data_IF_112872191275
#
_entry.id   IF_112872191275
#
_cell.length_a   1.000
_cell.length_b   1.000
_cell.length_c   1.000
_cell.angle_alpha   90.00
_cell.angle_beta   90.00
_cell.angle_gamma   90.00
#
_symmetry.space_group_name_H-M   'P 1'
#
loop_
_entity.id
_entity.type
_entity.pdbx_description
1 polymer ?
#
# COMPACT_ATOMS: atom_id res chain seq x y z
N UNK A 1 15.86 -19.52 -7.52
CA UNK A 1 15.91 -20.25 -6.27
C UNK A 1 15.56 -19.48 -5.09
N UNK A 2 16.31 -17.67 -4.65
CA UNK A 2 15.67 -17.23 -3.71
C UNK A 2 14.54 -16.51 -3.58
N UNK A 3 13.22 -16.19 -4.54
CA UNK A 3 12.16 -15.56 -4.88
C UNK A 3 11.13 -16.18 -4.91
N UNK A 4 11.35 -18.06 -4.53
CA UNK A 4 10.31 -19.00 -4.78
C UNK A 4 10.19 -19.40 -2.69
N UNK A 5 10.77 -19.07 -2.08
CA UNK A 5 11.12 -19.14 -0.71
C UNK A 5 10.88 -17.91 -0.37
N UNK A 6 10.35 -16.74 -0.74
CA UNK A 6 9.88 -15.38 -0.01
C UNK A 6 8.27 -15.13 -0.72
N UNK A 7 7.53 -15.55 -0.88
CA UNK A 7 6.29 -15.53 -1.16
C UNK A 7 5.93 -14.04 -2.31
N UNK A 8 6.92 -13.65 -3.07
CA UNK A 8 7.00 -12.79 -4.33
C UNK A 8 6.19 -12.95 -5.43
N UNK A 9 5.72 -14.35 -5.50
CA UNK A 9 5.30 -14.57 -6.53
C UNK A 9 3.70 -15.26 -6.44
N UNK A 10 4.10 -16.09 -4.98
CA UNK A 10 2.53 -17.02 -4.69
C UNK A 10 1.91 -17.16 -3.18
N UNK A 11 2.78 -15.77 -2.52
CA UNK A 11 2.34 -14.81 -0.65
C UNK A 11 1.00 -14.67 -0.99
N UNK A 12 -0.02 -14.74 -0.12
CA UNK A 12 -0.91 -14.21 -0.16
C UNK A 12 -1.42 -12.90 -0.41
N UNK A 13 -0.44 -12.06 -0.34
CA UNK A 13 -0.55 -10.76 -1.31
C UNK A 13 -0.75 -11.16 -2.97
N UNK A 14 0.83 -11.70 -3.44
CA UNK A 14 0.93 -11.32 -4.69
C UNK A 14 -0.04 -12.95 -5.50
N UNK A 15 -0.21 -14.26 -4.73
CA UNK A 15 -0.80 -15.00 -5.36
C UNK A 15 -2.42 -14.66 -5.61
N UNK A 16 -2.88 -13.92 -4.51
CA UNK A 16 -4.10 -13.81 -4.82
C UNK A 16 -4.45 -12.20 -5.62
N UNK A 17 -3.71 -11.73 -5.90
CA UNK A 17 -3.42 -10.60 -7.06
C UNK A 17 -3.10 -10.79 -8.56
N UNK A 18 -2.76 -12.14 -8.63
CA UNK A 18 -2.42 -12.86 -9.80
C UNK A 18 -3.29 -13.64 -10.45
N UNK A 19 -4.02 -13.84 -9.20
CA UNK A 19 -5.87 -14.97 -9.49
C UNK A 19 -6.64 -13.85 -10.17
N UNK A 20 -6.58 -12.86 -9.51
CA UNK A 20 -7.61 -11.81 -10.66
C UNK A 20 -6.87 -10.91 -11.29
N UNK A 21 -5.98 -10.40 -11.62
CA UNK A 21 -5.31 -9.62 -12.24
C UNK A 21 -4.18 -10.27 -13.48
N UNK A 22 -4.14 -11.61 -13.93
CA UNK A 22 -3.22 -12.75 -14.06
C UNK A 22 -2.13 -11.83 -14.72
N UNK A 23 -2.43 -11.07 -15.69
CA UNK A 23 -1.59 -10.05 -17.07
C UNK A 23 -1.13 -9.06 -15.93
N UNK A 24 -1.04 -9.03 -14.54
CA UNK A 24 0.10 -8.16 -14.33
C UNK A 24 1.03 -9.00 -13.80
N UNK A 25 1.06 -10.04 -13.61
CA UNK A 25 2.27 -11.15 -13.74
C UNK A 25 3.38 -10.63 -14.57
N UNK A 26 3.34 -10.45 -16.01
CA UNK A 26 4.80 -10.10 -16.68
C UNK A 26 5.26 -8.38 -16.17
N UNK A 27 4.33 -7.21 -15.84
CA UNK A 27 4.77 -6.55 -15.18
C UNK A 27 5.29 -6.36 -13.79
N UNK A 28 4.55 -7.62 -13.14
CA UNK A 28 5.57 -7.59 -11.60
C UNK A 28 6.78 -8.31 -11.86
N UNK A 29 7.21 -9.18 -12.97
CA UNK A 29 8.50 -10.12 -12.97
C UNK A 29 9.23 -8.89 -13.23
N UNK A 30 8.70 -8.09 -14.54
CA UNK A 30 10.05 -7.23 -15.00
C UNK A 30 10.19 -5.96 -13.57
N UNK A 31 9.39 -5.25 -12.58
CA UNK A 31 9.60 -4.72 -11.33
C UNK A 31 10.81 -5.19 -10.51
N UNK A 32 10.24 -6.97 -10.32
CA UNK A 32 11.38 -7.55 -9.17
C UNK A 32 12.91 -7.57 -10.45
N UNK A 33 12.73 -7.82 -11.48
CA UNK A 33 14.00 -8.21 -12.39
C UNK A 33 14.85 -6.65 -12.16
N UNK A 34 14.57 -5.92 -12.20
CA UNK A 34 15.09 -3.73 -12.15
C UNK A 34 16.22 -4.14 -11.14
N UNK A 35 15.77 -4.78 -9.72
CA UNK A 35 15.84 -4.60 -8.49
C UNK A 35 17.35 -5.89 -8.63
N UNK A 36 18.45 -6.04 -7.48
CA UNK A 36 19.19 -6.68 -7.21
C UNK A 36 18.65 -7.37 -6.49
N UNK A 37 18.73 -9.05 -6.83
CA UNK A 37 17.92 -10.07 -6.05
C UNK A 37 18.49 -10.08 -4.43
N UNK A 38 20.05 -9.93 -4.16
CA UNK A 38 20.26 -10.12 -2.56
C UNK A 38 19.55 -8.51 -1.90
N UNK A 39 19.59 -7.50 -2.62
CA UNK A 39 18.77 -6.35 -1.89
C UNK A 39 17.28 -7.00 -1.65
N UNK A 40 16.61 -7.53 -2.29
CA UNK A 40 15.05 -7.47 -2.28
C UNK A 40 15.31 -9.01 -1.05
N UNK A 41 16.14 -10.06 -1.56
CA UNK A 41 16.44 -10.84 -0.09
C UNK A 41 16.36 -10.27 1.44
N UNK A 42 17.63 -9.50 1.23
CA UNK A 42 17.31 -8.48 2.42
C UNK A 42 16.54 -7.64 3.21
N UNK A 43 15.88 -7.24 2.14
CA UNK A 43 14.83 -6.34 2.50
C UNK A 43 13.58 -7.67 3.08
N UNK A 44 13.40 -8.60 2.53
CA UNK A 44 12.51 -9.51 2.61
C UNK A 44 12.49 -10.04 4.57
N UNK A 45 13.51 -10.16 4.48
CA UNK A 45 14.65 -11.24 5.23
C UNK A 45 14.56 -9.99 6.99
N UNK A 46 14.68 -9.23 6.49
CA UNK A 46 14.77 -7.67 7.42
C UNK A 46 13.31 -7.76 8.13
N UNK A 47 11.71 -7.70 7.29
CA UNK A 47 10.78 -7.40 7.62
C UNK A 47 10.26 -8.57 8.39
N UNK A 48 10.77 -9.98 8.55
CA UNK A 48 10.26 -10.94 8.69
C UNK A 48 10.99 -11.15 10.40
N UNK A 49 11.89 -10.83 10.77
CA UNK A 49 12.87 -10.53 11.67
C UNK A 49 12.48 -9.06 12.75
N UNK A 50 12.49 -8.04 12.18
CA UNK A 50 12.17 -6.99 12.39
C UNK A 50 11.14 -6.80 14.03
N UNK A 51 11.27 -6.58 15.29
CA UNK A 51 10.26 -6.62 16.10
C UNK A 51 8.97 -5.23 15.69
N UNK A 52 7.94 -5.39 16.15
CA UNK A 52 6.88 -4.75 15.64
C UNK A 52 6.96 -3.75 16.49
N UNK A 53 7.30 -2.46 15.60
CA UNK A 53 7.25 -0.82 15.84
C UNK A 53 6.03 -1.10 15.99
N UNK A 54 5.88 0.28 17.05
CA UNK A 54 4.54 0.61 17.31
C UNK A 54 4.46 1.99 17.50
N UNK A 55 3.67 2.55 16.38
CA UNK A 55 3.44 4.06 16.18
C UNK A 55 2.18 4.49 16.84
N UNK A 56 1.54 3.90 17.30
CA UNK A 56 -0.21 3.90 17.32
C UNK A 56 -0.25 5.46 18.07
N UNK A 57 0.69 5.94 19.12
CA UNK A 57 0.57 6.52 19.94
C UNK A 57 1.09 8.05 19.48
N UNK A 58 2.05 8.09 18.36
CA UNK A 58 2.30 9.68 17.67
C UNK A 58 1.78 9.80 16.64
N UNK A 59 0.16 8.97 16.00
CA UNK A 59 -0.51 9.54 14.87
C UNK A 59 -1.81 10.42 15.38
N UNK A 60 -1.59 11.35 16.67
CA UNK A 60 -2.39 12.14 16.64
C UNK A 60 -1.67 13.34 16.65
N UNK A 61 0.08 13.49 16.45
CA UNK A 61 0.66 14.17 16.10
C UNK A 61 1.20 14.48 14.55
N UNK A 62 0.41 13.64 13.51
CA UNK A 62 0.16 13.97 12.45
C UNK A 62 -0.41 15.31 12.24
N UNK A 63 -0.60 16.81 11.99
CA UNK A 63 -1.24 17.61 11.90
C UNK A 63 -1.07 18.04 10.18
N UNK A 64 -0.60 17.66 9.60
CA UNK A 64 -0.60 17.81 7.57
C UNK A 64 -2.31 16.82 6.96
N UNK A 65 -2.43 17.49 6.38
CA UNK A 65 -3.18 16.79 5.78
C UNK A 65 -2.73 15.42 5.02
N UNK A 66 -4.08 14.64 5.57
CA UNK A 66 -3.30 13.19 4.98
C UNK A 66 -4.46 12.44 4.31
N UNK A 67 -3.93 11.69 3.28
CA UNK A 67 -4.61 10.85 2.80
C UNK A 67 -4.36 9.44 3.15
N UNK A 68 -4.90 8.74 3.82
CA UNK A 68 -5.12 7.26 3.83
C UNK A 68 -6.28 6.62 2.87
N UNK A 69 -5.55 5.77 1.75
CA UNK A 69 -6.06 4.50 0.62
C UNK A 69 -5.86 2.87 0.58
N UNK A 70 -6.51 2.16 1.08
CA UNK A 70 -6.52 0.98 0.77
C UNK A 70 -7.61 0.11 0.22
N UNK A 71 -6.81 -0.84 -0.32
CA UNK A 71 -8.02 -1.60 -1.11
C UNK A 71 -8.88 -2.62 -0.04
N UNK A 72 -10.57 -2.72 -0.10
CA UNK A 72 -11.46 -3.53 0.14
C UNK A 72 -11.12 -5.12 0.75
N UNK A 73 -10.45 -5.87 -0.37
CA UNK A 73 -10.31 -7.27 -0.33
C UNK A 73 -9.20 -7.25 0.76
N UNK A 74 -8.24 -6.31 0.80
CA UNK A 74 -7.16 -6.75 1.53
C UNK A 74 -7.49 -6.31 3.09
N UNK A 75 -8.57 -6.95 3.87
CA UNK A 75 -9.21 -7.06 4.99
C UNK A 75 -8.33 -6.12 6.29
N UNK A 76 -7.23 -7.11 6.61
CA UNK A 76 -6.30 -6.44 7.71
C UNK A 76 -5.39 -5.24 7.29
N UNK A 77 -5.45 -4.48 5.55
CA UNK A 77 -5.16 -3.66 6.12
C UNK A 77 -6.25 -2.16 6.21
N UNK A 78 -7.65 -2.84 5.99
CA UNK A 78 -8.56 -1.86 5.84
C UNK A 78 -9.04 -1.56 7.37
N UNK A 79 -9.13 -2.38 8.14
CA UNK A 79 -8.99 -2.08 9.73
C UNK A 79 -8.23 -1.13 9.93
N UNK A 80 -6.75 -1.39 9.71
CA UNK A 80 -5.33 -0.69 10.02
C UNK A 80 -5.41 0.73 9.70
N UNK A 81 -6.21 0.99 8.41
CA UNK A 81 -6.42 1.99 7.41
C UNK A 81 -7.43 2.90 8.23
N UNK A 82 -8.50 2.40 8.43
CA UNK A 82 -9.52 2.98 9.76
C UNK A 82 -9.55 3.07 10.74
N UNK A 83 -8.20 2.28 11.64
CA UNK A 83 -7.16 3.05 13.08
C UNK A 83 -6.80 4.04 12.86
N UNK A 84 -6.00 4.00 11.41
CA UNK A 84 -5.05 5.53 11.22
C UNK A 84 -5.95 6.44 10.83
N UNK A 85 -7.22 6.63 10.38
CA UNK A 85 -8.12 7.71 10.11
C UNK A 85 -8.95 8.12 11.24
N UNK A 86 -9.25 7.43 12.27
CA UNK A 86 -9.74 7.48 13.65
C UNK A 86 -8.53 8.36 14.48
N UNK A 87 -7.41 8.22 14.11
CA UNK A 87 -6.27 9.00 14.71
C UNK A 87 -5.42 10.13 14.45
N UNK A 88 -5.60 10.09 13.09
CA UNK A 88 -4.71 11.42 12.43
C UNK A 88 -6.00 12.17 12.07
N UNK A 89 -6.34 13.51 13.07
CA UNK A 89 -7.26 14.47 13.26
C UNK A 89 -7.74 15.17 11.65
N UNK A 90 -6.58 15.72 10.41
CA UNK A 90 -7.08 15.55 8.96
C UNK A 90 -6.53 14.90 8.26
N UNK A 91 -7.23 13.84 8.24
CA UNK A 91 -7.43 12.55 7.33
C UNK A 91 -8.38 12.09 6.88
N UNK A 92 -8.19 11.49 5.43
CA UNK A 92 -9.52 11.30 4.66
C UNK A 92 -8.92 10.04 3.98
N UNK A 93 -10.17 8.80 4.51
CA UNK A 93 -9.98 7.90 4.39
C UNK A 93 -10.80 7.26 3.06
N UNK A 94 -9.81 6.61 1.48
CA UNK A 94 -10.45 6.09 0.59
C UNK A 94 -10.41 4.46 0.66
N UNK A 95 -11.23 4.13 0.81
CA UNK A 95 -11.16 2.04 0.48
C UNK A 95 -11.92 2.10 -1.05
N UNK A 96 -10.80 1.74 -1.64
CA UNK A 96 -11.17 1.05 -3.65
C UNK A 96 -11.76 -0.54 -3.17
N UNK A 97 -12.84 -0.42 -4.10
CA UNK A 97 -13.57 -1.67 -3.96
C UNK A 97 -13.00 -2.39 -4.77
N UNK A 98 -13.36 -3.27 -5.00
CA UNK A 98 -12.44 -4.70 -6.24
C UNK A 98 -11.14 -4.45 -6.07
N UNK A 99 -10.29 -3.88 -5.18
CA UNK A 99 -9.09 -3.67 -5.23
C UNK A 99 -8.29 -4.29 -4.01
N UNK A 100 -7.26 -5.02 -4.27
CA UNK A 100 -6.26 -5.55 -2.70
C UNK A 100 -5.05 -4.61 -2.39
N UNK A 101 -4.39 -5.12 -1.96
CA UNK A 101 -3.19 -4.49 -1.37
C UNK A 101 -2.18 -4.08 -2.74
N UNK A 102 -2.22 -4.54 -3.66
CA UNK A 102 -1.45 -3.75 -4.63
C UNK A 102 -1.77 -2.92 -5.69
N UNK A 103 -3.13 -2.00 -5.20
CA UNK A 103 -4.39 -1.18 -5.92
C UNK A 103 -3.58 -0.08 -6.28
N UNK A 104 -2.43 0.10 -6.31
CA UNK A 104 -1.67 1.08 -7.31
C UNK A 104 -0.83 0.32 -8.95
N UNK A 105 -0.98 -1.19 -9.21
CA UNK A 105 -1.07 -2.31 -9.81
C UNK A 105 -2.28 -2.27 -10.38
N UNK A 106 -3.13 -2.58 -9.62
CA UNK A 106 -4.78 -2.75 -9.71
C UNK A 106 -5.67 -1.90 -10.68
N UNK A 107 -5.37 -1.00 -10.24
CA UNK A 107 -6.36 0.24 -10.95
C UNK A 107 -5.55 1.40 -10.61
N UNK A 108 -4.43 1.91 -11.37
CA UNK A 108 -3.36 2.73 -11.47
C UNK A 108 -4.24 3.94 -11.59
N UNK A 109 -5.26 3.97 -12.71
CA UNK A 109 -6.38 5.15 -13.02
C UNK A 109 -6.82 5.60 -12.00
N UNK A 110 -7.74 4.76 -11.09
CA UNK A 110 -8.45 5.56 -10.17
C UNK A 110 -7.42 5.73 -8.84
N UNK A 111 -6.81 5.11 -8.80
CA UNK A 111 -5.44 5.68 -7.94
C UNK A 111 -5.46 6.97 -8.11
N UNK A 112 -4.76 7.20 -9.32
CA UNK A 112 -4.64 8.70 -9.92
C UNK A 112 -5.62 9.75 -9.55
N UNK A 113 -6.27 9.37 -9.46
CA UNK A 113 -8.11 10.60 -9.83
C UNK A 113 -8.13 10.57 -7.91
N UNK A 114 -8.16 9.61 -7.11
CA UNK A 114 -8.11 9.59 -5.87
C UNK A 114 -7.07 10.85 -5.75
N UNK A 115 -5.90 10.98 -6.27
CA UNK A 115 -4.82 11.63 -5.35
C UNK A 115 -4.69 12.77 -6.05
N UNK A 116 -5.09 12.91 -7.33
CA UNK A 116 -5.73 14.50 -8.07
C UNK A 116 -6.68 14.73 -6.89
N UNK A 117 -7.93 14.35 -6.50
CA UNK A 117 -9.03 15.08 -6.02
C UNK A 117 -8.36 15.52 -4.56
N UNK A 118 -7.16 14.53 -3.94
CA UNK A 118 -6.74 14.79 -2.57
C UNK A 118 -6.09 16.31 -3.07
N UNK A 119 -4.95 16.45 -4.15
CA UNK A 119 -4.00 17.23 -4.13
C UNK A 119 -5.38 18.45 -4.22
N UNK A 120 -6.06 18.60 -5.00
CA UNK A 120 -7.08 19.65 -5.12
C UNK A 120 -7.84 20.03 -3.78
N UNK A 121 -7.76 19.23 -3.18
CA UNK A 121 -9.01 19.51 -2.01
C UNK A 121 -7.75 20.52 -1.23
N UNK A 122 -6.02 19.93 -1.18
CA UNK A 122 -5.40 20.60 -0.27
C UNK A 122 -4.52 21.73 -0.72
N UNK A 123 -4.50 21.59 -2.15
CA UNK A 123 -3.85 22.69 -3.16
C UNK A 123 -5.38 24.04 -2.61
N UNK A 124 -6.51 24.22 -2.54
CA UNK A 124 -7.02 24.79 -2.21
C UNK A 124 -6.71 26.10 -0.93
N UNK A 125 -5.62 25.56 0.20
CA UNK A 125 -5.33 25.98 1.29
C UNK A 125 -4.53 26.56 1.05
N UNK A 126 -5.02 28.21 0.37
CA UNK A 126 -3.77 29.40 0.64
C UNK A 126 -3.15 29.43 1.88
N UNK A 127 -2.15 29.85 1.81
CA UNK A 127 -1.67 29.95 2.90
C UNK A 127 -1.60 31.39 3.69
N UNK A 128 -2.47 31.44 4.74
CA UNK A 128 -2.78 32.91 5.25
C UNK A 128 -1.48 33.90 5.77
#
# INVERSE_FOLDING_TARGET
AWAKNTGIFDGVIMGSLFERNPDLRPLWERIIRRNEAKNLATVLELKTQNKPLNWRSLLGAIEAPTLIVAGERGHSFVDASRNLSRRIPNSKLMIMKDSGHMLTLEDPKRFADILADFFDDVGQVVPT
#
